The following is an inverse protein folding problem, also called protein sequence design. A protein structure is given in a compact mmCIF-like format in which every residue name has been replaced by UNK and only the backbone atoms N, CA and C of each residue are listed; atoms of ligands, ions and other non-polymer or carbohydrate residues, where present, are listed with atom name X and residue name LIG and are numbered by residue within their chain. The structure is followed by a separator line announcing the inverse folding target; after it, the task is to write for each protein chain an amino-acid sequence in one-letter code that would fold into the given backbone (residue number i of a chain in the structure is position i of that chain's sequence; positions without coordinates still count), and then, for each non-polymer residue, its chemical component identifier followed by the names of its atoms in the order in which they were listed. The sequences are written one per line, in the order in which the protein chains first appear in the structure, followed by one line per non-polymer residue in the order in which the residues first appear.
data_IF_920391413053
#
_entry.id   IF_920391413053
#
_cell.length_a   1.000
_cell.length_b   1.000
_cell.length_c   1.000
_cell.angle_alpha   90.00
_cell.angle_beta   90.00
_cell.angle_gamma   90.00
#
_symmetry.space_group_name_H-M   'P 1'
#
loop_
_entity.id
_entity.type
_entity.pdbx_description
1 polymer ?
#
# COMPACT_ATOMS: atom_id res chain seq x y z
N UNK A 1 -131.34 -38.19 -28.64
CA UNK A 1 -131.69 -37.39 -27.05
C UNK A 1 -131.60 -35.94 -28.13
N UNK A 2 -132.68 -35.30 -28.91
CA UNK A 2 -133.41 -34.99 -28.21
C UNK A 2 -135.30 -35.13 -28.79
N UNK A 3 -136.82 -35.62 -28.55
CA UNK A 3 -137.52 -35.58 -29.18
C UNK A 3 -138.39 -35.33 -30.36
N UNK A 4 -139.29 -35.87 -30.85
CA UNK A 4 -140.67 -35.40 -31.48
C UNK A 4 -141.84 -35.24 -30.69
N UNK A 5 -142.79 -33.95 -30.92
CA UNK A 5 -143.88 -33.98 -30.86
C UNK A 5 -144.91 -33.74 -31.52
N UNK A 6 -145.56 -34.83 -31.89
CA UNK A 6 -146.96 -34.99 -32.87
C UNK A 6 -148.41 -34.26 -31.77
N UNK A 7 -148.94 -33.09 -32.73
CA UNK A 7 -150.11 -32.86 -32.20
C UNK A 7 -151.50 -33.24 -33.39
N UNK A 8 -152.60 -33.44 -33.15
CA UNK A 8 -153.65 -33.51 -34.06
C UNK A 8 -154.99 -33.45 -33.78
N UNK A 9 -155.12 -31.93 -35.04
CA UNK A 9 -156.99 -31.81 -35.49
C UNK A 9 -157.90 -31.69 -35.02
N UNK A 10 -158.89 -30.46 -35.50
CA UNK A 10 -160.21 -30.52 -35.29
C UNK A 10 -160.90 -29.76 -36.68
N UNK A 11 -161.47 -30.75 -37.02
CA UNK A 11 -161.99 -29.96 -38.35
C UNK A 11 -162.96 -29.13 -38.67
N UNK A 12 -162.83 -27.71 -39.00
CA UNK A 12 -164.22 -26.89 -39.40
C UNK A 12 -164.20 -27.43 -41.16
N UNK A 13 -165.36 -27.37 -41.58
CA UNK A 13 -166.09 -27.51 -42.83
C UNK A 13 -165.43 -26.17 -43.96
N UNK A 14 -164.69 -26.37 -44.48
CA UNK A 14 -163.99 -25.57 -45.88
C UNK A 14 -165.38 -25.76 -46.63
N UNK A 15 -165.41 -24.38 -47.30
CA UNK A 15 -166.17 -24.07 -48.95
C UNK A 15 -165.71 -24.97 -50.11
N UNK A 16 -166.20 -25.42 -50.96
CA UNK A 16 -166.52 -26.18 -51.96
C UNK A 16 -165.59 -26.09 -52.87
N UNK A 17 -165.60 -24.53 -53.23
CA UNK A 17 -163.70 -24.04 -54.39
C UNK A 17 -163.08 -24.27 -53.69
N UNK A 18 -162.00 -25.24 -53.95
CA UNK A 18 -160.73 -25.58 -53.96
C UNK A 18 -159.65 -24.49 -53.65
N UNK A 19 -160.03 -23.12 -54.06
CA UNK A 19 -158.88 -21.92 -54.00
C UNK A 19 -159.19 -21.13 -53.05
N UNK A 20 -160.73 -21.03 -52.30
CA UNK A 20 -161.33 -20.64 -51.65
C UNK A 20 -160.88 -21.03 -50.31
N UNK A 21 -161.37 -22.26 -49.96
CA UNK A 21 -161.18 -22.83 -48.42
C UNK A 21 -161.97 -22.39 -47.49
N UNK A 22 -162.62 -21.35 -47.74
CA UNK A 22 -162.89 -20.81 -45.71
C UNK A 22 -163.39 -21.60 -44.97
N UNK A 23 -163.81 -21.25 -43.71
CA UNK A 23 -164.68 -22.15 -43.22
C UNK A 23 -166.17 -21.47 -43.20
N UNK A 24 -167.28 -22.26 -43.39
CA UNK A 24 -168.09 -22.07 -44.35
C UNK A 24 -169.11 -21.96 -42.65
N UNK A 25 -169.93 -21.07 -42.10
CA UNK A 25 -170.54 -20.99 -41.10
C UNK A 25 -171.95 -21.69 -40.33
N UNK A 26 -171.68 -22.25 -39.57
CA UNK A 26 -172.39 -23.61 -39.03
C UNK A 26 -173.95 -22.95 -39.21
N UNK A 27 -174.85 -24.58 -39.74
CA UNK A 27 -176.20 -23.79 -39.94
C UNK A 27 -176.60 -23.38 -38.90
N UNK A 28 -178.06 -22.27 -39.14
CA UNK A 28 -178.69 -21.36 -38.49
C UNK A 28 -180.15 -22.28 -37.94
N UNK A 29 -180.59 -22.31 -36.22
CA UNK A 29 -181.22 -22.67 -35.36
C UNK A 29 -182.95 -23.17 -36.32
N UNK A 30 -183.21 -23.17 -37.76
CA UNK A 30 -184.31 -23.39 -38.05
C UNK A 30 -183.97 -24.88 -39.30
N UNK A 31 -183.21 -25.35 -39.19
CA UNK A 31 -182.72 -26.89 -39.68
C UNK A 31 -182.71 -26.67 -41.16
N UNK A 32 -182.15 -25.23 -41.99
CA UNK A 32 -181.67 -25.03 -42.56
C UNK A 32 -180.25 -26.45 -43.34
N UNK A 33 -180.32 -26.62 -44.64
CA UNK A 33 -179.46 -27.34 -45.26
C UNK A 33 -177.75 -26.40 -45.28
N UNK A 34 -176.98 -27.07 -44.83
CA UNK A 34 -175.95 -26.02 -44.44
C UNK A 34 -174.65 -26.02 -46.17
N UNK A 35 -174.19 -24.42 -46.06
CA UNK A 35 -174.26 -24.18 -47.29
C UNK A 35 -172.81 -24.84 -47.64
N UNK A 36 -173.03 -25.05 -48.79
CA UNK A 36 -171.71 -25.60 -49.35
C UNK A 36 -170.51 -24.81 -50.17
N UNK A 37 -170.64 -23.29 -50.23
CA UNK A 37 -169.84 -22.32 -50.86
C UNK A 37 -169.90 -21.31 -50.00
N UNK A 38 -168.98 -20.09 -50.02
CA UNK A 38 -169.22 -19.18 -49.54
C UNK A 38 -169.53 -18.20 -50.19
N UNK A 39 -171.37 -17.20 -49.62
CA UNK A 39 -172.29 -16.57 -50.22
C UNK A 39 -171.44 -14.91 -49.98
N UNK A 40 -170.81 -14.71 -49.49
CA UNK A 40 -170.40 -13.23 -49.53
C UNK A 40 -168.92 -12.90 -50.59
N UNK A 41 -168.54 -14.10 -50.97
CA UNK A 41 -166.77 -14.04 -51.52
C UNK A 41 -167.20 -13.87 -53.20
N UNK A 42 -166.99 -12.77 -53.71
CA UNK A 42 -166.97 -12.56 -55.05
C UNK A 42 -165.52 -12.30 -55.80
N UNK A 43 -165.11 -13.17 -56.80
CA UNK A 43 -163.68 -12.94 -57.50
C UNK A 43 -163.71 -11.71 -58.98
N UNK A 44 -162.34 -11.30 -59.17
CA UNK A 44 -162.20 -10.50 -60.43
C UNK A 44 -163.31 -11.13 -61.43
N UNK A 45 -164.05 -10.12 -62.27
CA UNK A 45 -165.17 -10.19 -62.97
C UNK A 45 -166.67 -10.71 -62.31
N UNK A 46 -166.82 -10.34 -61.05
CA UNK A 46 -167.88 -10.57 -60.84
C UNK A 46 -168.46 -11.69 -60.33
N UNK A 47 -167.90 -12.99 -60.72
CA UNK A 47 -168.37 -14.32 -60.40
C UNK A 47 -168.08 -14.61 -58.61
N UNK A 48 -169.08 -15.53 -58.08
CA UNK A 48 -168.97 -16.30 -56.90
C UNK A 48 -168.33 -17.76 -57.10
N UNK A 49 -167.98 -17.89 -55.53
CA UNK A 49 -167.41 -19.01 -55.31
C UNK A 49 -168.19 -20.69 -55.95
N UNK A 50 -169.38 -20.24 -56.07
CA UNK A 50 -170.16 -21.41 -56.83
C UNK A 50 -169.99 -21.38 -58.27
N UNK A 51 -170.06 -20.51 -59.17
CA UNK A 51 -169.89 -19.97 -60.04
C UNK A 51 -168.53 -20.55 -60.38
N UNK A 52 -167.67 -19.95 -59.96
CA UNK A 52 -165.86 -20.67 -60.49
C UNK A 52 -165.55 -21.99 -60.30
N UNK A 53 -166.22 -22.63 -59.02
CA UNK A 53 -166.66 -23.67 -58.30
C UNK A 53 -166.88 -24.96 -60.07
N UNK A 54 -168.54 -24.04 -60.51
CA UNK A 54 -168.92 -25.19 -61.72
C UNK A 54 -167.96 -24.61 -63.19
N UNK A 55 -166.87 -23.56 -62.66
CA UNK A 55 -166.12 -23.17 -63.72
C UNK A 55 -165.22 -24.65 -64.10
N UNK A 56 -164.65 -24.91 -62.59
CA UNK A 56 -163.74 -25.59 -62.23
C UNK A 56 -163.83 -27.30 -62.73
N UNK A 57 -165.38 -27.17 -62.01
CA UNK A 57 -165.95 -28.34 -62.78
C UNK A 57 -165.92 -28.52 -64.06
N UNK A 58 -166.45 -27.68 -64.97
CA UNK A 58 -166.59 -27.87 -66.32
C UNK A 58 -165.22 -27.46 -67.03
N UNK A 59 -164.64 -26.75 -66.27
CA UNK A 59 -163.27 -26.63 -66.96
C UNK A 59 -162.24 -28.72 -66.77
N UNK A 60 -162.93 -29.35 -65.64
CA UNK A 60 -162.35 -30.58 -65.34
C UNK A 60 -163.21 -31.62 -65.85
N UNK A 61 -164.42 -31.03 -66.23
CA UNK A 61 -165.05 -32.26 -67.33
C UNK A 61 -164.78 -31.85 -68.51
N UNK A 62 -164.52 -30.76 -69.57
CA UNK A 62 -163.37 -30.72 -69.92
C UNK A 62 -162.52 -30.51 -70.95
N UNK A 63 -161.37 -30.83 -69.25
CA UNK A 63 -159.82 -31.49 -69.75
C UNK A 63 -160.11 -32.83 -69.33
N UNK A 64 -161.43 -33.62 -69.69
CA UNK A 64 -161.38 -34.96 -69.48
C UNK A 64 -159.92 -35.91 -69.27
N UNK A 65 -159.56 -35.92 -68.19
CA UNK A 65 -158.22 -36.29 -67.73
C UNK A 65 -158.32 -37.65 -68.09
N UNK A 66 -158.31 -38.25 -69.15
CA UNK A 66 -157.51 -39.37 -69.92
C UNK A 66 -156.46 -39.10 -70.50
N UNK A 67 -154.91 -39.41 -69.88
CA UNK A 67 -153.72 -39.48 -71.10
C UNK A 67 -152.87 -38.37 -70.48
N UNK A 68 -151.32 -37.96 -70.00
CA UNK A 68 -150.79 -39.07 -71.01
C UNK A 68 -149.93 -39.19 -69.85
N UNK A 69 -149.38 -40.81 -69.81
CA UNK A 69 -147.99 -41.36 -69.49
C UNK A 69 -147.02 -40.99 -69.78
N UNK A 70 -146.72 -40.04 -71.25
CA UNK A 70 -145.80 -39.65 -71.82
C UNK A 70 -144.89 -38.36 -70.46
N UNK A 71 -145.38 -37.47 -69.85
CA UNK A 71 -144.53 -36.37 -68.66
C UNK A 71 -144.55 -37.23 -67.70
N UNK A 72 -145.20 -38.04 -67.15
CA UNK A 72 -144.76 -38.76 -66.18
C UNK A 72 -143.11 -39.40 -66.81
N UNK A 73 -143.11 -40.15 -67.45
CA UNK A 73 -142.34 -40.87 -68.02
C UNK A 73 -140.88 -40.30 -68.63
N UNK A 74 -141.43 -38.72 -69.00
CA UNK A 74 -140.83 -38.20 -69.63
C UNK A 74 -139.50 -37.05 -68.10
N UNK A 75 -140.59 -37.25 -66.97
CA UNK A 75 -140.07 -36.33 -66.16
C UNK A 75 -139.15 -37.92 -65.48
N UNK A 76 -139.76 -39.22 -65.08
CA UNK A 76 -139.44 -40.37 -64.64
C UNK A 76 -137.87 -40.27 -65.32
N UNK A 77 -137.75 -40.15 -66.83
CA UNK A 77 -136.36 -40.35 -67.59
C UNK A 77 -135.38 -39.34 -67.27
N UNK A 78 -135.72 -38.08 -66.67
CA UNK A 78 -135.26 -37.13 -66.62
C UNK A 78 -134.98 -37.13 -65.27
N UNK A 79 -135.11 -37.56 -64.21
CA UNK A 79 -135.19 -38.01 -63.01
C UNK A 79 -134.56 -39.04 -62.95
N UNK A 80 -134.28 -40.17 -63.52
CA UNK A 80 -133.40 -41.07 -63.67
C UNK A 80 -132.07 -40.84 -64.64
N UNK A 81 -132.20 -39.80 -65.42
CA UNK A 81 -130.78 -39.40 -66.13
C UNK A 81 -130.31 -38.46 -64.98
N UNK A 82 -130.61 -38.02 -63.96
CA UNK A 82 -130.36 -36.78 -63.52
C UNK A 82 -129.74 -37.73 -62.20
N UNK A 83 -130.47 -38.32 -61.66
CA UNK A 83 -129.70 -39.42 -60.71
C UNK A 83 -128.80 -40.05 -61.47
N UNK A 84 -129.05 -40.49 -62.69
CA UNK A 84 -127.83 -41.48 -63.20
C UNK A 84 -126.47 -40.27 -63.79
N UNK A 85 -126.63 -39.40 -63.37
CA UNK A 85 -125.57 -38.37 -63.78
C UNK A 85 -125.42 -37.93 -62.15
N UNK A 86 -126.04 -37.62 -61.22
CA UNK A 86 -125.61 -36.87 -59.83
C UNK A 86 -124.76 -38.22 -59.17
N UNK A 87 -125.08 -39.57 -59.02
CA UNK A 87 -124.18 -40.42 -58.35
C UNK A 87 -122.56 -40.64 -59.36
N UNK A 88 -122.78 -40.67 -60.17
CA UNK A 88 -121.38 -40.25 -60.91
C UNK A 88 -120.68 -38.87 -60.05
N UNK A 89 -121.24 -37.77 -60.06
CA UNK A 89 -121.33 -36.45 -59.83
C UNK A 89 -120.47 -36.72 -58.56
N UNK A 90 -121.56 -37.19 -57.16
CA UNK A 90 -121.40 -37.71 -55.95
C UNK A 90 -119.76 -38.48 -55.90
N UNK A 91 -119.91 -39.32 -56.13
CA UNK A 91 -118.14 -40.08 -56.24
C UNK A 91 -117.35 -39.67 -56.84
N UNK A 92 -117.51 -38.51 -57.95
CA UNK A 92 -116.43 -37.69 -58.55
C UNK A 92 -116.37 -36.69 -57.11
N UNK A 93 -116.68 -36.53 -57.00
CA UNK A 93 -116.78 -34.96 -55.76
C UNK A 93 -116.02 -35.89 -54.50
N UNK A 94 -116.84 -37.19 -53.91
CA UNK A 94 -116.02 -37.69 -52.74
C UNK A 94 -114.76 -38.28 -53.29
N UNK A 95 -114.19 -39.03 -54.24
CA UNK A 95 -113.17 -39.23 -55.01
C UNK A 95 -112.23 -38.06 -55.10
N UNK A 96 -112.44 -36.69 -55.23
CA UNK A 96 -112.00 -35.57 -55.23
C UNK A 96 -111.52 -34.93 -53.94
N UNK A 97 -112.57 -35.00 -53.33
CA UNK A 97 -112.32 -34.87 -51.53
C UNK A 97 -111.28 -35.74 -51.12
N UNK A 98 -111.62 -37.03 -51.54
CA UNK A 98 -110.59 -37.87 -50.45
C UNK A 98 -108.94 -37.70 -50.97
N UNK A 99 -109.40 -37.48 -52.38
CA UNK A 99 -107.89 -36.90 -53.15
C UNK A 99 -106.84 -35.46 -52.60
N UNK A 100 -107.83 -34.29 -52.43
CA UNK A 100 -107.82 -33.38 -51.47
C UNK A 100 -107.52 -33.64 -49.99
N UNK A 101 -108.20 -34.18 -49.40
CA UNK A 101 -107.10 -34.33 -48.26
C UNK A 101 -106.31 -35.50 -48.17
N UNK A 102 -106.04 -36.59 -49.16
CA UNK A 102 -104.72 -37.09 -49.17
C UNK A 102 -103.45 -36.16 -49.47
N UNK A 103 -103.41 -35.38 -50.51
CA UNK A 103 -102.78 -34.84 -51.19
C UNK A 103 -102.31 -33.45 -49.81
N UNK A 104 -103.48 -32.79 -48.92
CA UNK A 104 -103.52 -32.63 -47.91
C UNK A 104 -102.16 -32.94 -47.07
N UNK A 105 -102.53 -34.14 -46.53
CA UNK A 105 -102.21 -35.06 -45.44
C UNK A 105 -100.22 -35.24 -45.88
N UNK A 106 -100.28 -35.70 -47.44
CA UNK A 106 -99.02 -35.55 -48.21
C UNK A 106 -98.28 -34.54 -47.92
N UNK A 107 -98.74 -33.18 -48.16
CA UNK A 107 -98.43 -31.67 -48.63
C UNK A 107 -97.97 -31.55 -46.64
N UNK A 108 -98.77 -32.26 -45.92
CA UNK A 108 -98.61 -31.44 -44.23
C UNK A 108 -97.44 -32.54 -43.75
N UNK A 109 -97.15 -33.75 -44.29
CA UNK A 109 -96.04 -34.62 -44.21
C UNK A 109 -94.56 -34.47 -44.73
N UNK A 110 -94.58 -33.87 -45.99
CA UNK A 110 -94.06 -33.75 -46.47
C UNK A 110 -93.14 -31.74 -45.88
N UNK A 111 -94.18 -30.85 -45.47
CA UNK A 111 -93.73 -29.84 -44.76
C UNK A 111 -93.15 -30.02 -43.63
N UNK A 112 -93.76 -30.97 -42.86
CA UNK A 112 -92.89 -31.86 -41.36
C UNK A 112 -91.24 -31.92 -41.31
N UNK A 113 -91.33 -32.88 -42.48
CA UNK A 113 -89.80 -33.78 -42.74
C UNK A 113 -89.18 -32.45 -43.47
N UNK A 114 -89.77 -31.54 -44.28
CA UNK A 114 -89.35 -30.32 -44.32
C UNK A 114 -88.50 -29.48 -42.83
N UNK A 115 -89.25 -29.40 -42.17
CA UNK A 115 -89.11 -28.34 -41.04
C UNK A 115 -87.67 -29.37 -39.94
N UNK A 116 -87.87 -31.20 -40.02
CA UNK A 116 -87.38 -31.54 -39.55
C UNK A 116 -85.86 -31.87 -40.22
N UNK A 117 -85.87 -31.76 -40.96
CA UNK A 117 -84.31 -31.82 -41.93
C UNK A 117 -84.17 -30.34 -41.75
N UNK A 118 -84.41 -29.38 -41.86
CA UNK A 118 -83.55 -28.16 -41.53
C UNK A 118 -83.43 -27.64 -39.84
N UNK A 119 -84.47 -28.36 -39.15
CA UNK A 119 -83.82 -28.26 -37.44
C UNK A 119 -82.76 -29.17 -37.09
N UNK A 120 -82.36 -30.35 -38.03
CA UNK A 120 -81.35 -31.23 -37.87
C UNK A 120 -80.34 -30.51 -38.33
N UNK A 121 -80.41 -29.77 -39.68
CA UNK A 121 -79.25 -29.27 -40.31
C UNK A 121 -78.57 -27.80 -39.65
N UNK A 122 -79.28 -27.11 -39.10
CA UNK A 122 -79.17 -25.67 -37.96
C UNK A 122 -78.80 -26.19 -36.53
N UNK A 123 -79.17 -27.69 -35.83
CA UNK A 123 -78.35 -28.54 -34.99
C UNK A 123 -76.69 -28.60 -35.47
N UNK A 124 -77.13 -29.57 -36.64
CA UNK A 124 -75.30 -29.92 -37.06
C UNK A 124 -74.49 -28.96 -37.46
N UNK A 125 -75.06 -27.74 -38.08
CA UNK A 125 -74.32 -26.53 -38.19
C UNK A 125 -73.74 -25.82 -36.44
N UNK A 126 -74.83 -25.78 -35.90
CA UNK A 126 -74.47 -25.19 -34.55
C UNK A 126 -72.94 -26.26 -33.81
N UNK A 127 -73.23 -27.80 -33.74
CA UNK A 127 -72.57 -28.59 -33.30
C UNK A 127 -70.78 -28.21 -33.97
N UNK A 128 -71.02 -28.20 -35.79
CA UNK A 128 -69.70 -28.26 -36.55
C UNK A 128 -69.52 -26.53 -35.70
N UNK A 129 -69.89 -25.10 -36.08
CA UNK A 129 -69.40 -24.08 -35.35
C UNK A 129 -69.27 -24.06 -33.68
N UNK A 130 -69.61 -25.13 -32.79
CA UNK A 130 -69.16 -25.00 -31.41
C UNK A 130 -67.36 -25.55 -31.65
N UNK A 131 -67.58 -26.98 -32.64
CA UNK A 131 -66.09 -27.67 -32.38
C UNK A 131 -65.02 -26.46 -32.95
N UNK A 132 -65.53 -25.99 -34.49
CA UNK A 132 -64.27 -24.94 -35.08
C UNK A 132 -63.97 -24.16 -33.96
N UNK A 133 -64.98 -23.43 -33.15
CA UNK A 133 -64.41 -22.70 -32.45
C UNK A 133 -63.84 -22.76 -31.07
N UNK A 134 -63.94 -24.49 -30.95
CA UNK A 134 -63.13 -25.09 -29.58
C UNK A 134 -61.59 -25.28 -30.41
N UNK A 135 -61.56 -25.83 -31.48
CA UNK A 135 -60.54 -26.10 -32.09
C UNK A 135 -59.32 -24.88 -32.57
N UNK A 136 -60.21 -23.70 -32.35
CA UNK A 136 -59.39 -22.29 -32.96
C UNK A 136 -59.21 -22.06 -31.63
N UNK A 137 -59.73 -22.12 -30.66
CA UNK A 137 -59.45 -21.88 -29.22
C UNK A 137 -58.37 -22.50 -28.59
N UNK A 138 -58.54 -24.13 -28.64
CA UNK A 138 -57.15 -24.67 -28.06
C UNK A 138 -56.03 -24.92 -28.93
N UNK A 139 -56.18 -24.21 -30.37
CA UNK A 139 -54.59 -23.75 -31.00
C UNK A 139 -54.19 -22.63 -30.50
N UNK A 140 -54.95 -21.29 -30.37
CA UNK A 140 -54.49 -20.69 -29.64
C UNK A 140 -54.02 -20.68 -28.80
N UNK A 141 -54.61 -20.99 -27.52
CA UNK A 141 -54.13 -21.49 -26.03
C UNK A 141 -53.02 -22.34 -26.25
N UNK A 142 -53.03 -23.57 -27.31
CA UNK A 142 -51.91 -24.32 -27.11
C UNK A 142 -50.61 -23.09 -27.97
N UNK A 143 -50.42 -22.20 -28.53
CA UNK A 143 -49.62 -21.50 -29.29
C UNK A 143 -48.82 -20.81 -27.99
N UNK A 144 -50.38 -19.94 -27.54
CA UNK A 144 -49.47 -18.82 -26.28
C UNK A 144 -48.45 -19.78 -25.34
N UNK A 145 -49.48 -20.73 -24.97
CA UNK A 145 -48.52 -21.79 -24.33
C UNK A 145 -46.69 -22.37 -24.52
N UNK A 146 -46.71 -22.46 -25.73
CA UNK A 146 -45.27 -22.22 -26.53
C UNK A 146 -44.87 -21.44 -26.28
N UNK A 147 -45.70 -20.04 -26.64
CA UNK A 147 -44.43 -18.91 -26.78
C UNK A 147 -44.27 -18.39 -25.56
N UNK A 148 -45.32 -18.76 -24.56
CA UNK A 148 -44.74 -18.40 -22.82
C UNK A 148 -43.79 -19.48 -22.41
N UNK A 149 -43.64 -20.60 -22.78
CA UNK A 149 -42.50 -21.41 -22.69
C UNK A 149 -41.34 -21.25 -23.56
N UNK A 150 -41.31 -20.65 -24.70
CA UNK A 150 -40.05 -19.89 -25.05
C UNK A 150 -39.17 -18.84 -24.23
N UNK A 151 -40.12 -17.67 -23.64
CA UNK A 151 -40.36 -16.46 -23.23
C UNK A 151 -39.17 -16.99 -22.03
N UNK A 152 -39.79 -18.02 -20.89
CA UNK A 152 -39.23 -18.36 -19.88
C UNK A 152 -37.80 -19.31 -20.29
N UNK A 153 -37.71 -19.65 -20.95
CA UNK A 153 -35.88 -20.54 -21.70
C UNK A 153 -35.31 -19.54 -21.69
N UNK A 154 -36.12 -18.27 -22.95
CA UNK A 154 -35.04 -17.38 -22.76
C UNK A 154 -34.67 -16.84 -21.79
N UNK A 155 -35.10 -16.01 -21.20
CA UNK A 155 -34.95 -15.49 -19.38
C UNK A 155 -34.47 -16.08 -18.88
N UNK A 156 -34.53 -17.78 -18.44
CA UNK A 156 -33.91 -18.26 -17.57
C UNK A 156 -32.29 -18.54 -18.54
N UNK A 157 -31.94 -18.59 -19.86
CA UNK A 157 -31.09 -18.29 -20.21
C UNK A 157 -30.15 -17.52 -19.96
N UNK A 158 -30.56 -16.21 -20.15
CA UNK A 158 -30.35 -14.99 -20.07
C UNK A 158 -29.70 -14.71 -18.73
N UNK A 159 -30.04 -15.16 -17.84
CA UNK A 159 -30.00 -15.25 -16.23
C UNK A 159 -28.53 -16.10 -15.91
N UNK A 160 -28.58 -17.50 -16.46
CA UNK A 160 -27.69 -18.12 -16.41
C UNK A 160 -26.29 -17.67 -17.82
N UNK A 161 -26.03 -16.77 -18.32
CA UNK A 161 -25.40 -16.48 -19.30
C UNK A 161 -24.43 -15.16 -17.79
N UNK A 162 -25.47 -14.39 -17.68
CA UNK A 162 -25.23 -13.14 -16.54
C UNK A 162 -24.78 -13.37 -15.49
N UNK A 163 -24.93 -14.83 -14.63
CA UNK A 163 -24.69 -15.04 -13.75
C UNK A 163 -22.95 -15.86 -14.31
N UNK A 164 -22.41 -16.45 -14.80
CA UNK A 164 -21.87 -16.78 -15.86
C UNK A 164 -20.93 -15.26 -15.20
N UNK A 165 -21.21 -15.10 -16.68
CA UNK A 165 -20.37 -13.50 -16.71
C UNK A 165 -20.16 -12.61 -15.15
N UNK A 166 -20.89 -12.34 -14.51
CA UNK A 166 -20.32 -12.15 -12.78
C UNK A 166 -19.56 -13.55 -12.15
N UNK A 167 -20.04 -14.25 -12.35
CA UNK A 167 -18.79 -15.26 -11.60
C UNK A 167 -17.45 -15.48 -12.14
N UNK A 168 -17.28 -14.80 -13.58
CA UNK A 168 -16.36 -14.86 -14.15
C UNK A 168 -14.99 -13.64 -14.26
N UNK A 169 -16.12 -12.53 -13.52
CA UNK A 169 -15.50 -11.23 -13.25
C UNK A 169 -15.23 -11.32 -11.86
N UNK A 170 -15.99 -11.91 -11.07
CA UNK A 170 -15.79 -12.29 -9.79
C UNK A 170 -13.89 -12.79 -9.45
N UNK A 171 -13.82 -13.85 -10.03
CA UNK A 171 -12.98 -14.86 -10.43
C UNK A 171 -11.51 -14.14 -10.97
N UNK A 172 -11.73 -13.22 -11.85
CA UNK A 172 -10.79 -12.45 -12.12
C UNK A 172 -10.36 -11.26 -11.03
N UNK A 173 -11.20 -11.06 -10.94
CA UNK A 173 -11.37 -9.86 -9.65
C UNK A 173 -10.21 -10.60 -8.39
N UNK A 174 -10.76 -11.56 -8.21
CA UNK A 174 -9.83 -12.80 -6.79
C UNK A 174 -8.46 -12.50 -7.51
N UNK A 175 -8.02 -13.07 -8.43
CA UNK A 175 -7.26 -13.19 -9.20
C UNK A 175 -6.12 -12.31 -9.04
N UNK A 176 -6.80 -11.41 -9.53
CA UNK A 176 -5.84 -9.47 -9.74
C UNK A 176 -5.45 -9.40 -8.48
N UNK A 177 -6.54 -9.15 -7.31
CA UNK A 177 -5.88 -8.84 -5.55
C UNK A 177 -5.01 -10.09 -5.15
N UNK A 178 -5.01 -11.17 -5.82
CA UNK A 178 -4.25 -12.10 -5.06
C UNK A 178 -2.73 -11.51 -6.00
N UNK A 179 -2.75 -11.41 -7.06
CA UNK A 179 -1.29 -10.92 -7.28
C UNK A 179 -0.76 -9.87 -6.95
N UNK A 180 -1.95 -8.97 -6.77
CA UNK A 180 -1.44 -7.35 -5.96
C UNK A 180 -0.96 -8.00 -4.62
N UNK A 181 -1.71 -8.69 -4.09
CA UNK A 181 -1.03 -8.97 -2.54
C UNK A 181 0.48 -9.72 -2.25
N UNK A 182 0.56 -11.15 -3.74
CA UNK A 182 2.03 -11.31 -3.59
C UNK A 182 3.28 -10.38 -4.26
N UNK A 183 2.60 -9.10 -5.39
CA UNK A 183 3.46 -8.31 -5.77
C UNK A 183 3.76 -7.22 -4.32
N UNK A 184 2.56 -6.83 -3.37
CA UNK A 184 3.16 -6.29 -2.04
C UNK A 184 3.78 -7.26 -1.10
N UNK A 185 3.50 -8.15 -1.25
CA UNK A 185 4.48 -9.28 0.17
C UNK A 185 5.94 -9.13 -0.70
N UNK A 186 6.09 -8.98 -2.34
CA UNK A 186 8.22 -9.17 -2.75
C UNK A 186 8.21 -7.68 -2.54
N UNK A 187 7.82 -6.95 -2.10
CA UNK A 187 8.14 -5.44 -2.43
C UNK A 187 8.46 -5.12 -0.69
N UNK A 188 7.50 -5.58 -0.01
CA UNK A 188 8.05 -6.14 1.23
C UNK A 188 9.06 -6.32 1.89
N UNK A 189 9.10 -8.01 1.41
CA UNK A 189 10.31 -9.17 1.51
C UNK A 189 11.63 -7.80 1.11
N UNK A 190 11.40 -7.24 0.28
CA UNK A 190 12.85 -6.20 -0.59
C UNK A 190 12.82 -5.08 0.05
N UNK A 191 12.00 -4.33 0.65
CA UNK A 191 12.12 -3.48 1.51
C UNK A 191 12.48 -3.73 3.01
N UNK A 192 12.32 -4.99 3.48
CA UNK A 192 13.24 -5.61 5.11
C UNK A 192 14.23 -5.81 4.27
N UNK A 193 14.83 -6.59 3.35
CA UNK A 193 16.19 -7.10 3.28
C UNK A 193 17.13 -6.10 2.62
N UNK A 194 16.41 -4.52 2.16
CA UNK A 194 17.48 -3.60 2.08
C UNK A 194 18.00 -3.28 3.38
N UNK A 195 16.57 -2.70 4.11
CA UNK A 195 16.83 -1.71 5.59
C UNK A 195 17.52 -2.84 6.20
N UNK A 196 17.87 -4.10 6.40
CA UNK A 196 18.40 -5.19 6.94
C UNK A 196 19.79 -4.74 6.63
N UNK A 197 20.06 -4.86 5.33
CA UNK A 197 21.61 -4.83 4.72
C UNK A 197 22.32 -3.60 4.74
N UNK A 198 21.06 -2.29 5.26
CA UNK A 198 21.38 -0.79 5.53
C UNK A 198 21.85 -0.68 7.12
N UNK A 199 21.36 -1.57 7.70
CA UNK A 199 21.59 -1.16 9.11
C UNK A 199 23.00 -2.08 9.09
N UNK A 200 23.43 -3.36 9.11
CA UNK A 200 24.34 -4.25 8.55
C UNK A 200 25.86 -3.50 8.24
N UNK A 201 25.55 -2.52 7.45
CA UNK A 201 26.68 -1.50 6.96
C UNK A 201 26.18 -0.34 8.04
N UNK A 202 25.53 -0.11 8.54
CA UNK A 202 26.34 1.60 9.66
C UNK A 202 26.86 0.46 10.80
N UNK A 203 26.14 -0.25 11.07
CA UNK A 203 26.69 -0.98 12.28
C UNK A 203 28.09 -1.41 11.51
N UNK A 204 28.23 -1.60 10.74
CA UNK A 204 30.19 -1.92 10.37
C UNK A 204 30.93 -0.24 10.10
N UNK A 205 30.44 0.37 9.41
CA UNK A 205 30.80 1.73 9.88
C UNK A 205 31.17 2.00 11.02
N UNK A 206 29.78 2.16 11.79
CA UNK A 206 30.47 2.48 13.34
C UNK A 206 30.70 1.69 14.22
N UNK A 207 30.85 0.16 13.97
CA UNK A 207 32.56 -0.86 14.46
C UNK A 207 33.77 0.26 13.98
N UNK A 208 34.20 0.22 12.66
CA UNK A 208 35.28 0.73 12.04
C UNK A 208 35.57 2.13 12.82
N UNK A 209 34.73 3.02 12.63
CA UNK A 209 35.22 4.22 12.85
C UNK A 209 35.35 4.26 14.73
N UNK A 210 34.58 3.35 15.32
CA UNK A 210 35.13 3.51 17.26
C UNK A 210 36.82 2.30 16.76
N UNK A 211 36.88 1.71 16.43
CA UNK A 211 37.93 0.79 15.99
C UNK A 211 39.24 1.82 15.58
N UNK A 212 38.99 2.58 15.06
CA UNK A 212 39.51 3.76 14.20
C UNK A 212 40.27 4.99 15.71
N UNK A 213 38.98 5.02 16.02
CA UNK A 213 39.25 6.32 17.18
C UNK A 213 39.89 5.35 18.66
N UNK A 214 39.72 4.03 19.22
CA UNK A 214 40.67 3.39 19.78
C UNK A 214 41.65 3.24 19.43
N UNK A 215 42.05 3.23 18.40
CA UNK A 215 43.14 2.97 17.81
C UNK A 215 44.30 4.00 17.95
N UNK A 216 43.57 5.44 17.69
CA UNK A 216 44.30 6.84 17.81
C UNK A 216 44.65 7.41 19.18
N UNK A 217 43.16 6.79 20.01
CA UNK A 217 43.46 7.09 21.61
C UNK A 217 44.38 6.57 22.24
N UNK A 218 44.59 5.17 21.45
CA UNK A 218 46.12 4.07 22.20
C UNK A 218 47.13 5.14 21.45
N UNK A 219 47.64 5.29 20.47
CA UNK A 219 48.69 6.28 19.74
C UNK A 219 49.20 7.12 20.44
N UNK A 220 48.52 8.27 20.79
CA UNK A 220 48.01 9.57 21.50
C UNK A 220 48.62 9.61 22.86
N UNK A 221 47.99 8.04 23.57
CA UNK A 221 48.29 7.71 24.85
C UNK A 221 50.09 7.44 24.74
N UNK A 222 50.57 6.90 24.43
CA UNK A 222 51.78 6.29 23.77
C UNK A 222 52.89 7.32 23.52
N UNK A 223 52.27 8.37 22.31
CA UNK A 223 53.05 9.37 22.34
C UNK A 223 53.31 10.12 23.49
N UNK A 224 52.44 10.05 24.28
CA UNK A 224 51.96 11.49 25.26
C UNK A 224 53.38 10.83 26.77
N UNK A 225 53.33 9.49 26.72
CA UNK A 225 54.22 8.48 27.25
C UNK A 225 55.81 8.89 27.17
N UNK A 226 56.00 8.91 25.57
CA UNK A 226 57.16 8.65 24.98
C UNK A 226 57.24 10.47 25.18
N UNK A 227 56.92 11.37 25.18
CA UNK A 227 57.08 12.81 25.23
C UNK A 227 57.43 12.95 26.88
N UNK A 228 56.89 12.70 27.33
CA UNK A 228 56.92 12.70 29.56
C UNK A 228 58.39 11.97 29.52
N UNK A 229 59.14 11.20 29.11
CA UNK A 229 60.07 10.12 29.09
C UNK A 229 61.21 10.98 28.68
N UNK A 230 60.91 11.31 27.14
CA UNK A 230 61.89 12.28 26.67
C UNK A 230 61.96 13.75 27.19
N UNK A 231 61.11 13.99 27.97
CA UNK A 231 61.33 15.54 28.65
C UNK A 231 61.86 14.86 29.77
N UNK A 232 61.57 13.87 30.38
CA UNK A 232 62.85 13.58 31.44
C UNK A 232 64.13 13.43 31.21
N UNK A 233 64.49 12.78 30.16
CA UNK A 233 65.65 12.86 29.87
C UNK A 233 66.37 14.20 29.37
N UNK A 234 65.78 14.96 28.88
CA UNK A 234 66.58 16.51 28.85
C UNK A 234 66.57 17.36 30.39
N UNK A 235 65.30 17.05 30.86
CA UNK A 235 65.88 17.52 32.29
C UNK A 235 66.89 16.99 32.99
N UNK A 236 67.17 15.87 33.09
CA UNK A 236 68.23 15.11 33.64
C UNK A 236 69.48 15.58 33.08
N UNK A 237 69.65 15.79 31.46
CA UNK A 237 70.40 16.57 30.92
C UNK A 237 71.13 17.57 31.07
N UNK A 238 70.17 18.37 31.59
CA UNK A 238 70.15 19.57 31.86
C UNK A 238 70.55 19.81 33.17
N UNK A 239 70.28 19.05 34.52
CA UNK A 239 70.47 19.07 35.74
C UNK A 239 72.36 18.73 35.66
N UNK A 240 72.79 17.21 34.96
CA UNK A 240 74.17 17.08 34.72
C UNK A 240 74.72 18.10 34.43
N UNK A 241 74.39 18.68 33.32
CA UNK A 241 75.43 19.72 32.88
C UNK A 241 75.62 20.84 33.23
N UNK A 242 74.52 21.67 34.12
CA UNK A 242 74.27 22.38 35.19
C UNK A 242 75.73 21.53 36.57
N UNK A 243 75.64 20.74 36.63
CA UNK A 243 76.64 20.41 37.75
C UNK A 243 78.28 19.91 37.08
N UNK A 244 77.76 19.67 36.18
CA UNK A 244 79.54 19.48 35.46
C UNK A 244 79.87 21.21 35.36
N UNK A 245 79.29 21.91 34.73
CA UNK A 245 79.83 23.56 35.13
C UNK A 245 80.16 24.10 36.03
N UNK A 246 79.32 23.56 37.37
CA UNK A 246 79.91 24.22 38.80
C UNK A 246 81.01 23.33 39.21
N UNK A 247 81.38 21.63 38.64
CA UNK A 247 82.59 21.10 39.52
C UNK A 247 83.79 21.61 38.30
N UNK A 248 83.03 22.13 36.92
CA UNK A 248 84.46 22.99 36.22
C UNK A 248 85.15 24.17 36.70
N UNK A 249 83.96 25.00 36.88
CA UNK A 249 84.23 26.66 37.41
C UNK A 249 84.70 26.27 39.33
N UNK A 250 84.82 25.33 39.91
CA UNK A 250 85.53 25.19 41.32
C UNK A 250 86.84 24.32 41.01
N UNK A 251 87.21 23.47 39.87
CA UNK A 251 88.37 23.32 39.67
C UNK A 251 89.07 24.04 39.22
N UNK A 252 88.72 25.10 37.99
CA UNK A 252 89.56 26.55 37.92
C UNK A 252 89.48 27.06 38.67
N UNK A 253 88.80 27.54 39.81
CA UNK A 253 89.10 28.34 40.88
C UNK A 253 90.91 27.80 41.78
N UNK A 254 90.16 26.38 41.71
CA UNK A 254 91.43 25.34 43.01
C UNK A 254 92.58 25.74 41.84
N UNK A 255 92.51 25.13 40.90
CA UNK A 255 93.70 25.22 39.98
C UNK A 255 94.44 27.09 40.05
N UNK A 256 93.44 27.71 39.76
CA UNK A 256 94.09 29.31 39.53
C UNK A 256 94.31 29.53 40.93
N UNK A 257 94.00 29.52 42.19
CA UNK A 257 94.61 29.87 43.25
C UNK A 257 96.19 28.52 43.67
N UNK A 258 96.05 27.56 43.30
CA UNK A 258 97.44 27.13 43.21
C UNK A 258 98.79 27.88 42.26
N UNK A 259 98.02 28.28 41.11
CA UNK A 259 98.90 29.17 40.25
C UNK A 259 99.56 30.25 41.17
N UNK A 260 98.52 30.76 41.80
CA UNK A 260 98.73 32.26 42.42
C UNK A 260 99.29 32.37 43.55
N UNK A 261 99.57 30.95 44.41
CA UNK A 261 100.08 30.31 45.53
C UNK A 261 101.39 30.35 45.14
N UNK A 262 101.33 29.38 44.08
CA UNK A 262 103.05 28.54 43.27
C UNK A 262 103.66 29.88 42.84
N UNK A 263 102.85 31.11 42.41
CA UNK A 263 103.68 32.39 42.07
C UNK A 263 104.39 33.60 42.55
N UNK A 264 103.60 32.98 44.29
CA UNK A 264 103.90 33.97 45.11
C UNK A 264 105.44 33.61 46.01
N UNK A 265 105.36 31.82 45.85
CA UNK A 265 106.10 31.27 46.58
C UNK A 265 107.76 31.06 45.88
N UNK A 266 107.79 30.97 44.45
CA UNK A 266 108.68 31.41 43.00
C UNK A 266 108.98 32.81 43.53
N UNK A 267 108.21 33.87 43.52
CA UNK A 267 108.20 34.89 44.24
C UNK A 267 109.29 35.42 45.51
N UNK A 268 109.12 34.32 46.14
CA UNK A 268 109.26 34.43 47.92
C UNK A 268 110.92 33.80 47.66
N UNK A 269 111.15 32.90 46.71
CA UNK A 269 112.39 32.04 46.13
C UNK A 269 113.22 32.60 45.63
N UNK A 270 112.94 33.60 45.13
CA UNK A 270 113.81 34.72 44.25
C UNK A 270 114.51 35.90 45.05
N UNK A 271 113.42 36.47 46.17
CA UNK A 271 113.73 37.25 47.18
C UNK A 271 114.94 36.87 47.68
N UNK A 272 114.54 35.36 48.21
CA UNK A 272 115.49 34.76 48.97
C UNK A 272 116.99 34.76 48.38
N UNK A 273 116.70 34.14 47.01
CA UNK A 273 118.36 33.79 46.33
C UNK A 273 118.91 35.46 46.18
N UNK A 274 117.78 36.43 45.75
CA UNK A 274 119.04 37.83 45.77
C UNK A 274 119.59 38.49 47.39
N UNK A 275 119.05 38.02 48.51
CA UNK A 275 119.61 38.11 49.33
C UNK A 275 120.79 37.36 49.58
N UNK A 276 120.33 36.16 49.45
CA UNK A 276 122.11 35.25 49.64
C UNK A 276 122.89 35.57 48.57
N UNK A 277 123.01 35.87 47.35
CA UNK A 277 123.65 36.43 46.74
C UNK A 277 124.21 37.93 46.92
N UNK A 278 123.52 38.64 47.70
CA UNK A 278 124.04 40.13 48.22
C UNK A 278 124.97 39.78 49.44
N UNK A 279 124.14 38.45 50.36
CA UNK A 279 125.24 38.04 51.63
C UNK A 279 126.50 37.42 51.36
N UNK A 280 126.74 36.67 50.10
CA UNK A 280 127.65 36.25 49.32
C UNK A 280 128.76 37.27 49.14
N UNK A 281 128.18 38.70 48.06
CA UNK A 281 128.57 39.51 47.64
C UNK A 281 129.84 40.20 48.88
N UNK A 282 128.78 40.18 49.72
CA UNK A 282 129.46 40.86 50.71
C UNK A 282 130.43 40.03 51.59
N UNK A 283 130.34 38.49 51.75
CA UNK A 283 130.64 38.04 52.22
C UNK A 283 132.72 37.79 51.27
N UNK A 284 132.21 37.88 50.40
CA UNK A 284 133.43 38.21 49.07
C UNK A 284 134.48 39.16 49.46
N UNK A 285 133.41 40.45 49.91
CA UNK A 285 134.29 41.43 49.75
C UNK A 285 135.37 41.46 51.55
N UNK A 286 134.36 41.22 52.48
CA UNK A 286 135.16 41.11 53.61
C UNK A 286 136.28 40.33 53.62
N UNK A 287 136.04 38.49 52.93
CA UNK A 287 137.15 38.07 52.52
C UNK A 287 138.37 38.49 51.65
N UNK A 288 138.36 39.44 50.57
CA UNK A 288 139.35 40.23 49.95
C UNK A 288 139.47 41.22 50.95
N UNK A 289 139.02 41.62 51.96
CA UNK A 289 139.46 43.15 52.78
C UNK A 289 140.51 42.31 53.53
N UNK A 290 139.99 41.27 54.55
CA UNK A 290 140.56 40.29 55.31
C UNK A 290 142.34 39.85 54.69
N UNK A 291 142.16 39.09 53.50
CA UNK A 291 143.50 38.81 52.92
C UNK A 291 144.34 39.93 52.45
N UNK A 292 143.65 41.00 52.11
CA UNK A 292 144.54 42.15 51.81
C UNK A 292 145.19 42.59 53.24
N UNK A 293 144.46 42.61 54.27
CA UNK A 293 145.02 43.03 55.91
C UNK A 293 145.97 42.25 56.22
N UNK A 294 145.59 40.83 55.63
CA UNK A 294 146.80 39.68 55.95
C UNK A 294 148.35 39.91 55.08
N UNK A 295 148.02 40.65 54.09
CA UNK A 295 148.94 40.58 53.27
C UNK A 295 150.01 41.83 53.61
N UNK A 296 149.61 42.80 54.20
CA UNK A 296 149.82 44.18 55.02
C UNK A 296 149.98 43.54 56.19
N UNK A 297 149.68 42.85 56.95
CA UNK A 297 150.58 42.29 58.27
C UNK A 297 151.72 41.71 58.27
N UNK A 298 151.70 40.59 57.10
CA UNK A 298 152.96 39.98 57.04
C UNK A 298 154.28 40.69 56.95
N UNK A 299 153.81 41.98 55.27
CA UNK A 299 154.59 42.49 54.93
C UNK A 299 155.20 43.54 56.16
N UNK A 300 154.70 44.18 57.29
CA UNK A 300 154.82 44.61 58.40
C UNK A 300 156.01 43.84 59.03
N UNK A 301 155.02 42.41 59.43
CA UNK A 301 156.41 41.79 60.34
C UNK A 301 157.66 41.23 59.29
N UNK A 302 157.28 41.18 58.18
CA UNK A 302 158.92 41.41 57.69
C UNK A 302 159.70 42.09 57.61
N UNK A 303 159.17 43.39 57.50
CA UNK A 303 160.20 44.87 57.76
C UNK A 303 160.38 44.42 59.13
N UNK A 304 159.54 44.37 60.08
CA UNK A 304 160.14 44.10 61.21
C UNK A 304 161.14 43.40 61.81
N UNK A 305 160.84 42.65 61.00
CA UNK A 305 162.11 41.24 61.46
C UNK A 305 163.62 41.79 60.58
N UNK A 306 163.04 42.65 59.35
CA UNK A 306 164.69 43.09 59.02
C UNK A 306 165.00 44.31 59.89
N UNK A 307 164.47 44.87 60.68
CA UNK A 307 164.44 46.12 61.71
C UNK A 307 165.27 45.22 62.32
N UNK A 308 164.30 43.78 63.00
CA UNK A 308 165.46 43.59 64.46
C UNK A 308 166.85 43.06 63.39
N UNK A 309 166.57 42.16 62.56
CA UNK A 309 168.07 41.70 62.37
C UNK A 309 168.72 42.87 62.06
N UNK A 310 169.01 44.13 61.50
CA UNK A 310 169.95 45.09 61.69
C UNK A 310 169.91 46.12 62.77
N UNK A 311 169.09 45.93 63.96
CA UNK A 311 169.31 45.86 65.19
C UNK A 311 170.35 44.94 65.78
N UNK A 312 169.79 43.72 65.72
CA UNK A 312 170.57 42.32 66.34
C UNK A 312 172.29 43.11 65.43
N UNK A 313 172.20 42.97 64.19
CA UNK A 313 173.96 43.60 63.48
C UNK A 313 174.70 44.60 64.37
N UNK A 314 173.71 45.80 64.62
CA UNK A 314 173.95 46.48 65.31
C UNK A 314 174.48 47.17 66.71
N UNK A 315 173.96 46.14 67.25
CA UNK A 315 173.92 45.73 68.84
C UNK A 315 175.33 44.22 68.92
N UNK A 316 175.51 43.53 67.98
CA UNK A 316 176.97 42.57 67.94
C UNK A 316 177.87 43.55 67.61
N UNK A 317 177.82 44.46 66.77
CA UNK A 317 178.98 45.62 66.53
C UNK A 317 179.37 46.48 67.69
N UNK A 318 178.38 47.00 68.58
CA UNK A 318 178.19 47.59 69.83
C UNK A 318 178.80 46.83 70.89
N UNK A 319 178.84 45.50 71.11
CA UNK A 319 179.23 44.89 71.90
C UNK A 319 181.04 44.36 71.61
N UNK A 320 181.42 44.23 70.39
CA UNK A 320 182.34 44.24 69.82
C UNK A 320 183.60 44.88 70.24
N UNK A 321 183.16 45.88 69.58
CA UNK A 321 183.57 47.51 69.97
C UNK A 321 183.67 47.73 71.28
N UNK A 322 182.66 47.39 72.52
CA UNK A 322 183.01 47.24 73.77
C UNK A 322 184.08 46.44 74.44
N UNK A 323 184.18 45.50 73.72
CA UNK A 323 185.24 44.04 74.31
C UNK A 323 186.73 44.70 74.09
N UNK A 324 186.31 45.59 72.45
CA UNK A 324 188.24 46.31 71.98
C UNK A 324 188.37 47.26 72.71
N UNK A 325 187.67 48.09 73.33
CA UNK A 325 187.89 49.16 74.52
C UNK A 325 188.78 48.65 76.04
N UNK A 326 187.94 47.16 75.74
CA UNK A 326 187.96 46.48 77.28
C UNK A 326 189.58 46.27 77.12
N UNK A 327 189.67 45.30 76.05
CA UNK A 327 191.09 44.22 76.17
C UNK A 327 192.66 45.47 76.02
N UNK A 328 192.19 46.86 75.48
CA UNK A 328 193.01 48.20 74.92
C UNK A 328 193.22 48.33 76.50
N UNK A 329 191.99 48.87 77.79
CA UNK A 329 192.42 49.08 79.03
C UNK A 329 192.82 48.36 79.58
N UNK A 330 192.34 46.97 79.65
CA UNK A 330 193.49 46.01 80.37
C UNK A 330 194.95 46.07 80.32
N UNK A 331 195.30 46.40 78.96
CA UNK A 331 197.08 46.13 78.49
C UNK A 331 197.27 47.84 78.93
N UNK A 332 196.77 48.72 79.22
CA UNK A 332 197.48 49.98 79.61
C UNK A 332 196.98 49.58 81.23
N UNK A 333 196.78 48.75 81.78
CA UNK A 333 196.76 49.07 83.65
C UNK A 333 197.39 48.05 83.96
N UNK A 334 198.32 47.32 83.46
CA UNK A 334 198.98 46.16 84.32
C UNK A 334 200.60 46.57 85.11
N UNK A 335 200.88 46.89 86.19
CA UNK A 335 202.18 47.21 86.07
C UNK A 335 202.75 45.90 86.35
N UNK A 336 204.28 46.43 86.07
CA UNK A 336 205.54 45.38 86.09
C UNK A 336 206.08 45.34 84.89
N UNK A 337 205.14 45.23 83.76
CA UNK A 337 205.58 45.18 82.47
C UNK A 337 206.53 45.98 82.12
N UNK A 338 208.14 45.42 81.36
CA UNK A 338 208.79 45.74 81.17
C UNK A 338 208.94 46.92 79.89
N UNK A 339 209.31 48.07 79.39
CA UNK A 339 208.69 48.75 78.53
C UNK A 339 208.61 47.87 76.82
N UNK A 340 209.87 46.91 76.72
CA UNK A 340 209.68 45.94 75.22
C UNK A 340 208.75 45.08 75.18
N UNK A 341 207.75 44.66 76.78
CA UNK A 341 206.99 43.39 76.64
C UNK A 341 205.39 44.59 76.50
N UNK A 342 204.98 45.75 76.80
CA UNK A 342 204.14 46.41 76.63
C UNK A 342 203.50 46.89 75.17
N UNK A 343 204.86 47.10 74.84
CA UNK A 343 205.13 47.53 73.17
C UNK A 343 204.53 45.93 72.46
N UNK A 344 204.76 45.14 72.35
CA UNK A 344 204.36 43.76 72.11
C UNK A 344 203.03 43.60 72.25
N UNK A 345 202.60 43.72 73.74
CA UNK A 345 201.67 43.48 74.07
C UNK A 345 200.31 44.50 72.92
N UNK A 346 200.34 45.91 72.90
CA UNK A 346 199.76 46.76 72.36
C UNK A 346 199.74 46.87 71.02
N UNK A 347 200.80 46.65 70.14
CA UNK A 347 200.75 45.56 69.04
C UNK A 347 200.36 44.75 68.68
N UNK A 348 200.07 43.75 69.43
CA UNK A 348 199.18 41.93 69.40
C UNK A 348 197.28 42.81 69.25
N UNK A 349 197.19 43.18 70.23
CA UNK A 349 195.44 43.51 70.44
C UNK A 349 195.09 45.06 69.18
N UNK A 350 196.25 45.95 68.45
CA UNK A 350 196.06 46.75 67.11
C UNK A 350 196.14 46.18 65.92
N UNK A 351 196.76 44.87 65.87
CA UNK A 351 196.88 44.05 65.14
C UNK A 351 195.77 42.67 64.82
N UNK A 352 195.70 42.18 65.72
CA UNK A 352 194.35 41.31 65.78
C UNK A 352 192.95 41.82 64.81
N UNK A 353 192.97 43.10 64.50
CA UNK A 353 191.70 43.32 63.50
C UNK A 353 191.88 43.37 61.96
N UNK A 354 193.10 42.27 61.69
CA UNK A 354 193.22 42.27 60.04
C UNK A 354 192.09 40.72 59.46
N UNK A 355 191.34 40.08 60.48
CA UNK A 355 191.09 38.56 59.22
C UNK A 355 189.63 38.42 60.53
N UNK A 356 188.77 39.56 60.53
CA UNK A 356 187.28 39.10 60.40
C UNK A 356 186.63 40.03 60.40
#
# INVERSE_FOLDING_TARGET
MVDVVVETLETDSLCGFSRCRAPLPPPGPRGGRPYAYCPDRTWPGGKTCKQLAAAQDALAEALGTTADTGITAATSTFTAAADRIADPLKEVLTAATALRDTLGAELDAAAARVAEAEETVAHERGLRQTAEDAATAATTEAQRATENAAEVVRTATAEVEQARRERDHALAAAASADEARAEAERAQARAEGVATTERERAEALVREERAHADAAAKALAGATEKLAATRAERDAARTALTDLRRTVDEELARTMARVDDLSSELARARGRGDELGEELTRARTRLDETAAELTRARARADDLTAQLTNVTAAAHQATELRARTTALRDVLLTPDLAADELRTRLLAELLTDRTS
#
